data_IF_766607837745
#
_entry.id   IF_766607837745
#
_cell.length_a   1.000
_cell.length_b   1.000
_cell.length_c   1.000
_cell.angle_alpha   90.00
_cell.angle_beta   90.00
_cell.angle_gamma   90.00
#
_symmetry.space_group_name_H-M   'P 1'
#
loop_
_entity.id
_entity.type
_entity.pdbx_description
1 polymer ?
#
# COMPACT_ATOMS: atom_id res chain seq x y z
N UNK A 1 40.02 -31.09 -25.01
CA UNK A 1 40.71 -29.84 -25.11
C UNK A 1 40.64 -29.11 -25.57
N UNK A 2 38.74 -28.58 -25.46
CA UNK A 2 38.51 -26.96 -26.37
C UNK A 2 39.42 -25.89 -25.93
N UNK A 3 40.07 -25.19 -27.47
CA UNK A 3 41.02 -24.58 -27.51
C UNK A 3 40.44 -22.88 -27.23
N UNK A 4 40.87 -22.55 -25.85
CA UNK A 4 40.93 -21.08 -25.67
C UNK A 4 40.55 -19.98 -27.28
N UNK A 5 39.99 -19.42 -27.09
CA UNK A 5 39.84 -18.45 -28.30
C UNK A 5 40.56 -17.65 -27.54
N UNK A 6 42.07 -16.65 -28.44
CA UNK A 6 42.66 -15.62 -28.27
C UNK A 6 41.12 -14.16 -28.17
N UNK A 7 41.87 -13.96 -27.00
CA UNK A 7 41.08 -11.80 -27.13
C UNK A 7 41.58 -11.30 -28.35
N UNK A 8 40.72 -10.75 -29.31
CA UNK A 8 40.30 -9.95 -30.44
C UNK A 8 41.00 -8.71 -29.14
N UNK A 9 42.26 -7.88 -30.00
CA UNK A 9 42.45 -6.74 -29.65
C UNK A 9 41.02 -5.95 -30.41
N UNK A 10 40.55 -5.11 -29.11
CA UNK A 10 39.33 -4.20 -29.51
C UNK A 10 39.76 -2.78 -30.05
N UNK A 11 39.40 -2.45 -31.41
CA UNK A 11 39.77 -1.10 -32.05
C UNK A 11 39.14 -0.32 -30.85
N UNK A 12 40.01 1.13 -30.68
CA UNK A 12 40.03 2.05 -30.21
C UNK A 12 38.37 2.77 -30.80
N UNK A 13 37.42 3.12 -29.63
CA UNK A 13 36.30 3.17 -29.66
C UNK A 13 35.87 4.71 -30.25
N UNK A 14 35.75 4.78 -31.52
CA UNK A 14 35.22 5.67 -32.43
C UNK A 14 34.30 6.55 -31.72
N UNK A 15 34.37 8.16 -31.21
CA UNK A 15 33.47 8.81 -30.22
C UNK A 15 31.92 9.29 -31.36
N UNK A 16 32.69 9.63 -32.70
CA UNK A 16 32.14 10.27 -33.62
C UNK A 16 30.64 9.12 -33.94
N UNK A 17 31.08 7.91 -34.14
CA UNK A 17 30.09 6.69 -34.39
C UNK A 17 29.06 6.27 -33.40
N UNK A 18 29.26 6.43 -32.06
CA UNK A 18 28.92 6.23 -30.48
C UNK A 18 27.87 7.80 -30.46
N UNK A 19 27.99 8.77 -31.15
CA UNK A 19 27.19 10.28 -31.19
C UNK A 19 26.08 9.55 -31.88
N UNK A 20 26.54 9.57 -33.50
CA UNK A 20 25.76 8.68 -34.20
C UNK A 20 24.81 8.01 -33.54
N UNK A 21 24.65 6.86 -33.32
CA UNK A 21 24.16 5.55 -32.43
C UNK A 21 23.17 6.36 -31.32
N UNK A 22 23.55 7.25 -30.34
CA UNK A 22 22.93 8.32 -29.38
C UNK A 22 21.78 8.73 -30.37
N UNK A 23 22.27 9.85 -31.59
CA UNK A 23 21.06 10.68 -32.26
C UNK A 23 20.17 9.91 -32.76
N UNK A 24 20.72 8.54 -33.39
CA UNK A 24 19.78 7.88 -33.95
C UNK A 24 18.82 7.30 -32.79
N UNK A 25 18.98 7.19 -31.83
CA UNK A 25 18.54 6.17 -30.44
C UNK A 25 16.96 7.23 -30.13
N UNK A 26 17.60 8.24 -29.93
CA UNK A 26 16.85 9.98 -29.46
C UNK A 26 16.12 9.94 -30.35
N UNK A 27 15.96 9.70 -31.74
CA UNK A 27 14.93 10.20 -32.91
C UNK A 27 14.58 9.02 -32.59
N UNK A 28 14.45 7.42 -32.86
CA UNK A 28 13.74 6.58 -32.70
C UNK A 28 12.79 6.47 -31.51
N UNK A 29 13.04 6.73 -29.83
CA UNK A 29 12.23 7.12 -29.10
C UNK A 29 11.86 8.09 -29.41
N UNK A 30 11.94 9.40 -29.61
CA UNK A 30 10.82 10.33 -29.80
C UNK A 30 9.92 10.29 -30.98
N UNK A 31 10.19 9.58 -31.78
CA UNK A 31 9.36 9.60 -32.75
C UNK A 31 8.09 7.98 -32.10
N UNK A 32 8.20 7.28 -31.25
CA UNK A 32 7.57 6.14 -30.43
C UNK A 32 7.03 6.62 -29.21
N UNK A 33 7.10 8.24 -29.07
CA UNK A 33 6.90 8.55 -27.48
C UNK A 33 5.73 9.91 -27.96
N UNK A 34 4.14 8.61 -27.25
CA UNK A 34 3.05 9.15 -26.86
C UNK A 34 3.08 10.06 -26.12
N UNK A 35 3.16 11.48 -26.05
CA UNK A 35 2.63 12.08 -24.96
C UNK A 35 1.13 12.43 -24.65
N UNK A 36 0.59 12.02 -23.78
CA UNK A 36 -0.57 12.27 -23.37
C UNK A 36 -0.53 13.36 -22.27
N UNK A 37 -0.28 14.50 -23.40
CA UNK A 37 -1.34 16.34 -22.96
C UNK A 37 -2.50 16.66 -22.27
N UNK A 38 -3.42 16.01 -22.25
CA UNK A 38 -4.73 16.17 -21.79
C UNK A 38 -5.31 14.68 -21.34
N UNK A 39 -4.75 14.87 -20.13
CA UNK A 39 -5.84 13.90 -19.28
C UNK A 39 -6.12 14.37 -17.87
N UNK A 40 -7.11 14.20 -17.64
CA UNK A 40 -8.28 14.55 -15.94
C UNK A 40 -8.46 12.97 -15.81
N UNK A 41 -7.91 13.17 -14.36
CA UNK A 41 -8.43 12.39 -13.52
C UNK A 41 -10.03 12.18 -13.19
N UNK A 42 -10.68 13.14 -13.08
CA UNK A 42 -11.96 13.82 -12.85
C UNK A 42 -12.24 14.12 -14.18
N UNK A 43 -13.86 13.91 -14.91
CA UNK A 43 -14.20 14.87 -16.01
C UNK A 43 -15.06 16.19 -15.40
N UNK A 44 -15.10 16.28 -13.96
CA UNK A 44 -15.69 17.56 -13.72
C UNK A 44 -14.62 18.75 -12.97
N UNK A 45 -13.34 18.09 -13.40
CA UNK A 45 -12.15 19.00 -12.42
C UNK A 45 -11.33 18.64 -13.30
N UNK A 46 -10.86 20.14 -13.75
CA UNK A 46 -9.20 20.30 -14.95
C UNK A 46 -8.28 20.70 -14.08
N UNK A 47 -7.27 19.54 -13.95
CA UNK A 47 -6.48 19.07 -13.46
C UNK A 47 -4.86 20.48 -13.65
N UNK A 48 -4.96 21.39 -13.16
CA UNK A 48 -3.88 22.56 -13.35
C UNK A 48 -2.70 21.76 -12.70
N UNK A 49 -1.63 21.14 -13.61
CA UNK A 49 -0.39 20.92 -12.96
C UNK A 49 0.38 22.12 -12.73
N UNK A 50 -0.01 22.95 -12.04
CA UNK A 50 1.13 24.29 -11.85
C UNK A 50 1.52 23.87 -10.67
N UNK A 51 2.83 23.56 -10.67
CA UNK A 51 3.88 23.59 -9.25
C UNK A 51 3.91 24.61 -8.72
N UNK A 52 3.46 25.06 -7.50
CA UNK A 52 3.40 26.20 -6.41
C UNK A 52 5.09 26.65 -6.27
N UNK A 53 4.98 27.89 -6.29
CA UNK A 53 6.65 28.71 -5.88
C UNK A 53 7.11 27.44 -4.57
N UNK A 54 8.48 27.39 -5.29
CA UNK A 54 9.57 26.50 -4.39
C UNK A 54 9.60 26.92 -2.76
N UNK A 55 9.19 28.17 -2.46
CA UNK A 55 9.21 28.62 -1.26
C UNK A 55 7.59 29.06 -1.08
N UNK A 56 7.02 29.07 -1.22
CA UNK A 56 5.38 28.54 -0.73
C UNK A 56 4.80 27.88 0.45
N UNK A 57 4.40 28.28 1.34
CA UNK A 57 3.81 27.70 2.33
C UNK A 57 2.76 26.66 1.43
N UNK A 58 2.81 25.78 2.03
CA UNK A 58 1.95 24.32 1.17
C UNK A 58 0.15 24.91 1.38
N UNK A 59 0.05 25.43 0.27
CA UNK A 59 -1.43 26.38 0.07
C UNK A 59 -2.91 25.29 0.04
N UNK A 60 -2.52 23.90 0.17
CA UNK A 60 -3.99 22.96 0.03
C UNK A 60 -3.84 22.40 1.62
N UNK A 61 -2.81 22.66 2.58
CA UNK A 61 -2.69 22.19 4.06
C UNK A 61 -4.01 23.15 4.82
N UNK A 62 -4.19 24.61 4.03
CA UNK A 62 -5.01 25.44 4.96
C UNK A 62 -6.53 25.61 4.15
N UNK A 63 -6.83 24.44 3.76
CA UNK A 63 -7.99 24.32 3.12
C UNK A 63 -9.03 23.86 4.04
N UNK A 64 -9.65 24.49 4.51
CA UNK A 64 -11.18 24.40 5.37
C UNK A 64 -12.02 23.12 4.40
N UNK A 65 -11.62 22.26 4.87
CA UNK A 65 -11.92 20.65 4.19
C UNK A 65 -13.88 21.00 3.99
N UNK A 66 -14.43 20.79 2.85
CA UNK A 66 -16.08 20.93 2.79
C UNK A 66 -16.62 20.10 3.61
N UNK A 67 -17.45 20.21 4.88
CA UNK A 67 -18.09 20.06 5.70
C UNK A 67 -18.89 18.91 5.39
N UNK A 68 -19.78 19.05 3.63
CA UNK A 68 -20.69 18.08 3.38
C UNK A 68 -19.50 16.69 3.17
N UNK A 69 -18.15 16.98 1.95
CA UNK A 69 -17.03 15.46 2.42
C UNK A 69 -17.25 15.12 3.62
N UNK A 70 -17.05 15.92 4.76
CA UNK A 70 -16.28 15.53 6.08
C UNK A 70 -17.71 14.61 6.45
N UNK A 71 -18.79 14.98 6.38
CA UNK A 71 -20.49 14.06 6.69
C UNK A 71 -20.55 12.99 5.55
N UNK A 72 -20.17 12.60 4.98
CA UNK A 72 -20.17 11.75 3.77
C UNK A 72 -18.71 10.43 4.48
N UNK A 73 -17.70 10.94 4.89
CA UNK A 73 -17.17 10.08 5.08
C UNK A 73 -17.13 9.34 6.13
N UNK A 74 -17.51 10.48 7.81
CA UNK A 74 -17.96 10.05 9.14
C UNK A 74 -19.23 8.85 8.38
N UNK A 75 -19.98 9.48 7.83
CA UNK A 75 -21.59 8.65 7.62
C UNK A 75 -20.67 7.10 7.17
N UNK A 76 -19.83 7.22 6.02
CA UNK A 76 -18.94 5.65 5.63
C UNK A 76 -18.36 5.19 6.92
N UNK A 77 -18.04 5.91 7.62
CA UNK A 77 -17.01 4.90 8.70
C UNK A 77 -17.87 4.68 9.94
N UNK A 78 -19.45 4.57 10.10
CA UNK A 78 -20.07 4.61 11.36
C UNK A 78 -20.27 3.42 11.08
N UNK A 79 -20.52 2.30 12.04
CA UNK A 79 -21.25 1.21 12.19
C UNK A 79 -22.57 0.71 11.41
N UNK A 80 -22.72 -0.96 11.18
CA UNK A 80 -23.91 -0.91 10.20
C UNK A 80 -25.34 -0.61 11.00
N UNK A 81 -25.25 -1.39 12.37
CA UNK A 81 -26.06 -0.96 13.11
C UNK A 81 -26.39 1.33 13.50
N UNK A 82 -26.13 1.67 13.41
CA UNK A 82 -26.00 3.07 12.97
C UNK A 82 -26.15 3.91 12.04
N UNK A 83 -26.10 3.05 10.83
CA UNK A 83 -26.60 3.88 9.24
C UNK A 83 -27.68 3.02 8.62
N UNK A 84 -28.22 1.92 9.24
CA UNK A 84 -29.44 1.40 8.53
C UNK A 84 -30.17 0.99 10.43
N UNK A 85 -31.50 0.65 9.87
CA UNK A 85 -32.40 0.45 11.26
C UNK A 85 -32.41 -1.28 10.98
N UNK A 86 -32.31 -1.74 9.69
CA UNK A 86 -32.17 -3.32 9.83
C UNK A 86 -30.79 -4.00 8.61
N UNK A 87 -30.52 -5.33 8.79
CA UNK A 87 -29.31 -5.45 8.10
C UNK A 87 -29.83 -5.64 7.00
N UNK A 88 -28.70 -5.05 5.71
CA UNK A 88 -29.21 -4.89 4.59
C UNK A 88 -28.60 -6.18 3.56
N UNK A 89 -27.74 -7.30 4.34
CA UNK A 89 -27.06 -8.33 3.64
C UNK A 89 -26.79 -9.24 4.69
N UNK A 90 -27.12 -10.59 4.34
CA UNK A 90 -27.13 -12.09 5.35
C UNK A 90 -26.30 -12.18 5.88
N UNK A 91 -24.86 -11.36 5.68
CA UNK A 91 -24.08 -11.04 6.24
C UNK A 91 -23.83 -10.31 7.58
N UNK A 92 -24.48 -9.15 7.32
CA UNK A 92 -24.93 -8.78 8.72
C UNK A 92 -25.68 -9.25 9.76
N UNK A 93 -26.45 -10.01 9.00
CA UNK A 93 -27.41 -10.51 10.44
C UNK A 93 -26.87 -11.01 10.88
N UNK A 94 -26.06 -11.77 10.78
CA UNK A 94 -24.58 -12.17 11.88
C UNK A 94 -23.99 -11.16 12.79
N UNK A 95 -24.39 -11.11 13.98
CA UNK A 95 -23.71 -10.13 14.91
C UNK A 95 -24.29 -8.86 14.85
N UNK A 96 -25.94 -8.72 14.03
CA UNK A 96 -26.58 -7.04 14.02
C UNK A 96 -26.91 -6.75 15.41
N UNK A 97 -27.04 -7.66 16.39
CA UNK A 97 -27.31 -7.22 17.84
C UNK A 97 -26.34 -8.03 18.62
N UNK A 98 -25.03 -7.53 18.69
CA UNK A 98 -23.87 -7.70 19.05
C UNK A 98 -23.91 -8.16 20.59
N UNK A 99 -24.87 -6.91 21.40
CA UNK A 99 -24.99 -6.71 22.67
C UNK A 99 -25.65 -8.01 23.70
N UNK A 100 -24.66 -8.88 24.49
CA UNK A 100 -25.05 -10.33 25.13
C UNK A 100 -26.09 -9.58 26.08
N UNK A 101 -27.17 -10.58 25.61
CA UNK A 101 -28.51 -10.26 26.93
C UNK A 101 -28.11 -10.31 28.39
N UNK A 102 -27.12 -10.98 28.52
CA UNK A 102 -26.74 -10.97 30.10
C UNK A 102 -25.04 -10.27 29.81
N UNK A 103 -24.84 -9.37 30.43
CA UNK A 103 -24.09 -9.23 31.36
C UNK A 103 -22.85 -9.89 31.65
N UNK A 104 -21.83 -10.35 31.03
CA UNK A 104 -20.68 -11.34 31.36
C UNK A 104 -19.57 -10.74 31.92
N UNK A 105 -19.83 -10.56 33.64
CA UNK A 105 -18.57 -10.00 34.39
C UNK A 105 -17.57 -11.33 34.10
N UNK A 106 -16.45 -10.20 33.28
CA UNK A 106 -15.04 -11.25 32.96
C UNK A 106 -14.45 -11.44 34.11
N UNK A 107 -14.72 -10.18 35.28
CA UNK A 107 -13.23 -9.84 36.53
C UNK A 107 -13.94 -11.34 37.24
N UNK A 108 -14.94 -12.19 37.20
CA UNK A 108 -15.49 -12.90 38.39
C UNK A 108 -14.72 -14.10 37.60
N UNK A 109 -13.23 -14.70 38.65
CA UNK A 109 -12.39 -15.62 38.80
C UNK A 109 -12.97 -16.88 38.83
N UNK A 110 -14.29 -16.77 39.32
CA UNK A 110 -14.84 -18.06 40.02
C UNK A 110 -15.97 -18.92 38.44
N UNK A 111 -15.64 -17.81 37.54
CA UNK A 111 -16.71 -18.11 36.06
C UNK A 111 -15.58 -18.34 34.32
N UNK A 112 -15.20 -17.09 34.83
CA UNK A 112 -13.87 -16.87 33.93
C UNK A 112 -12.64 -17.74 34.25
N UNK A 113 -12.20 -18.79 33.18
CA UNK A 113 -10.88 -19.46 33.51
C UNK A 113 -9.94 -18.98 31.91
N UNK A 114 -9.92 -17.82 31.61
CA UNK A 114 -8.90 -17.80 30.36
C UNK A 114 -7.72 -18.82 30.62
N UNK A 115 -7.42 -18.97 29.02
CA UNK A 115 -5.94 -20.24 28.77
C UNK A 115 -4.65 -18.90 29.42
N UNK A 116 -4.08 -18.91 29.99
CA UNK A 116 -2.80 -17.84 30.17
C UNK A 116 -1.39 -18.71 30.00
N UNK A 117 -0.51 -18.06 29.18
CA UNK A 117 0.67 -18.28 29.03
C UNK A 117 1.91 -18.16 30.21
N UNK A 118 2.50 -19.54 30.71
CA UNK A 118 3.46 -19.35 31.78
C UNK A 118 4.77 -18.52 30.99
N UNK A 119 5.61 -18.39 32.40
CA UNK A 119 6.87 -18.08 31.44
C UNK A 119 7.67 -19.08 30.64
N UNK A 120 7.35 -20.51 31.17
CA UNK A 120 7.89 -21.58 30.48
C UNK A 120 7.05 -21.85 29.10
N UNK A 121 6.13 -21.61 28.71
CA UNK A 121 5.26 -21.86 27.68
C UNK A 121 5.87 -20.33 27.07
N UNK A 122 5.89 -19.40 27.36
CA UNK A 122 6.38 -18.35 26.27
C UNK A 122 8.06 -18.87 25.46
N UNK A 123 8.90 -19.10 26.93
CA UNK A 123 9.67 -19.38 26.52
C UNK A 123 10.17 -20.66 25.09
N UNK A 124 9.38 -21.60 25.30
CA UNK A 124 9.77 -22.81 24.53
C UNK A 124 8.69 -22.19 23.29
N UNK A 125 7.41 -21.65 23.54
CA UNK A 125 7.22 -20.66 21.95
C UNK A 125 8.25 -20.45 20.91
N UNK A 126 8.75 -19.18 21.89
CA UNK A 126 10.15 -18.62 21.68
C UNK A 126 11.34 -19.14 20.93
N UNK A 127 11.35 -20.91 21.53
CA UNK A 127 12.59 -21.50 21.36
C UNK A 127 12.16 -22.46 19.95
N UNK A 128 10.95 -22.71 19.55
CA UNK A 128 10.23 -23.18 18.94
C UNK A 128 10.39 -22.41 17.19
N UNK A 129 9.89 -20.92 17.64
CA UNK A 129 9.68 -20.20 16.15
C UNK A 129 11.45 -20.25 16.05
N UNK A 130 12.12 -20.00 16.67
CA UNK A 130 13.85 -19.85 16.27
C UNK A 130 13.57 -21.14 15.45
N UNK A 131 14.12 -22.24 15.84
CA UNK A 131 13.94 -23.47 15.81
C UNK A 131 13.43 -23.40 13.82
N UNK A 132 11.96 -23.25 13.81
CA UNK A 132 11.51 -23.51 12.96
C UNK A 132 12.20 -22.34 11.48
N UNK A 133 12.52 -20.63 11.95
CA UNK A 133 13.41 -20.30 11.43
C UNK A 133 15.02 -20.91 10.93
N UNK A 134 15.44 -21.41 11.28
CA UNK A 134 16.86 -22.03 11.16
C UNK A 134 17.08 -23.30 10.68
N UNK A 135 15.78 -24.05 10.27
CA UNK A 135 15.35 -25.18 9.43
C UNK A 135 14.69 -24.71 8.22
N UNK A 136 13.93 -23.79 8.27
CA UNK A 136 13.54 -23.40 6.52
C UNK A 136 14.77 -22.30 5.84
N UNK A 137 16.01 -21.84 6.62
CA UNK A 137 16.91 -20.84 6.01
C UNK A 137 18.08 -22.14 5.69
N UNK A 138 18.01 -23.24 6.03
CA UNK A 138 18.66 -24.63 5.38
C UNK A 138 18.20 -25.50 4.12
#
# INVERSE_FOLDING_TARGET
MAAAKQPKEKHPVDIVHQNAIHVETIKKENRSQRLYTKFSINPYKRLHVLTDKPMASPTHDNIEEDPAFLKIIHRACLEPTKKYTHPQTESQEIGWTSRPLIVSDRSDRRLNWPRQNSEITKYMDAAWRLKEQTQNLG
#
